data_IF_599464114074
#
_entry.id   IF_599464114074
#
_cell.length_a   1.000
_cell.length_b   1.000
_cell.length_c   1.000
_cell.angle_alpha   90.00
_cell.angle_beta   90.00
_cell.angle_gamma   90.00
#
_symmetry.space_group_name_H-M   'P 1'
#
loop_
_entity.id
_entity.type
_entity.pdbx_description
1 polymer ?
#
# COMPACT_ATOMS: atom_id res chain seq x y z
N UNK A 1 -26.29 8.28 -8.87
CA UNK A 1 -25.14 7.40 -9.00
C UNK A 1 -24.30 8.08 -9.57
N UNK A 2 -23.55 8.73 -8.34
CA UNK A 2 -22.09 9.98 -8.26
C UNK A 2 -20.65 9.23 -8.47
N UNK A 3 -19.92 9.89 -9.51
CA UNK A 3 -19.03 9.83 -10.05
C UNK A 3 -17.52 9.40 -8.53
N UNK A 4 -17.15 8.49 -8.62
CA UNK A 4 -16.17 8.19 -8.05
C UNK A 4 -14.81 9.49 -7.79
N UNK A 5 -14.59 10.42 -6.76
CA UNK A 5 -13.53 11.10 -6.70
C UNK A 5 -12.02 9.95 -6.42
N UNK A 6 -11.33 9.93 -7.53
CA UNK A 6 -10.27 9.00 -7.45
C UNK A 6 -9.49 9.71 -7.09
N UNK A 7 -9.20 10.90 -6.38
CA UNK A 7 -8.09 11.65 -6.46
C UNK A 7 -7.21 11.94 -4.68
N UNK A 8 -7.26 10.68 -3.82
CA UNK A 8 -6.67 10.64 -2.76
C UNK A 8 -5.58 9.30 -3.11
N UNK A 9 -4.88 9.32 -3.62
CA UNK A 9 -3.40 8.69 -3.59
C UNK A 9 -2.15 9.72 -3.94
N UNK A 10 -3.06 11.07 -4.35
CA UNK A 10 -1.46 12.02 -5.01
C UNK A 10 -1.92 13.29 -4.25
N UNK A 11 -2.39 13.61 -3.33
CA UNK A 11 -3.18 14.82 -2.82
C UNK A 11 -2.54 15.29 -1.31
N UNK A 12 -1.56 15.03 -0.89
CA UNK A 12 -1.04 15.63 0.32
C UNK A 12 0.49 16.83 0.19
N UNK A 13 1.16 16.43 -0.85
CA UNK A 13 2.06 17.43 -0.67
C UNK A 13 2.61 17.86 -2.68
N UNK A 14 1.82 18.54 -2.94
CA UNK A 14 2.02 19.51 -4.63
C UNK A 14 1.02 20.89 -4.50
N UNK A 15 1.78 21.63 -3.57
CA UNK A 15 1.26 23.02 -3.25
C UNK A 15 2.62 23.79 -3.22
N UNK A 16 2.93 24.73 -4.71
CA UNK A 16 4.33 25.77 -4.49
C UNK A 16 5.70 25.14 -5.26
N UNK A 17 5.65 24.25 -6.03
CA UNK A 17 6.90 24.70 -7.27
C UNK A 17 6.66 24.71 -8.25
N UNK A 18 6.92 25.87 -9.01
CA UNK A 18 7.04 26.02 -10.41
C UNK A 18 7.81 24.84 -11.35
N UNK A 19 6.98 24.28 -12.62
CA UNK A 19 7.38 23.89 -13.24
C UNK A 19 8.53 24.57 -14.04
N UNK A 20 9.98 24.21 -14.10
CA UNK A 20 11.15 24.15 -14.53
C UNK A 20 11.66 23.26 -15.86
N UNK A 21 11.21 23.33 -16.92
CA UNK A 21 11.34 22.08 -17.91
C UNK A 21 13.01 22.24 -18.02
N UNK A 22 13.01 20.90 -17.36
CA UNK A 22 14.70 20.42 -17.38
C UNK A 22 14.44 19.34 -18.65
N UNK A 23 15.49 18.87 -19.52
CA UNK A 23 15.53 18.28 -20.58
C UNK A 23 15.14 16.67 -20.01
N UNK A 24 14.96 15.52 -20.46
CA UNK A 24 14.99 14.33 -19.65
C UNK A 24 16.07 13.87 -19.83
N UNK A 25 16.68 13.58 -18.62
CA UNK A 25 18.00 12.51 -18.49
C UNK A 25 17.24 11.16 -18.38
N UNK A 26 18.41 10.17 -18.96
CA UNK A 26 18.37 9.26 -18.75
C UNK A 26 17.36 8.10 -17.86
N UNK A 27 16.90 7.26 -18.27
CA UNK A 27 16.17 6.34 -17.61
C UNK A 27 16.68 6.44 -15.58
N UNK A 28 15.36 6.88 -15.22
CA UNK A 28 15.39 6.89 -13.73
C UNK A 28 14.02 7.72 -13.02
N UNK A 29 13.82 7.38 -11.92
CA UNK A 29 12.77 8.13 -10.62
C UNK A 29 13.06 9.56 -10.89
N UNK A 30 12.42 10.46 -11.35
CA UNK A 30 12.72 12.06 -11.37
C UNK A 30 12.49 12.35 -9.78
N UNK A 31 13.41 13.60 -8.94
CA UNK A 31 13.75 13.57 -8.06
C UNK A 31 12.58 13.76 -7.05
N UNK A 32 11.24 14.30 -7.27
CA UNK A 32 10.09 14.75 -7.16
C UNK A 32 9.23 13.29 -6.79
N UNK A 33 9.48 11.95 -7.58
CA UNK A 33 8.48 10.83 -7.63
C UNK A 33 9.60 10.00 -6.76
N UNK A 34 11.13 9.87 -6.46
CA UNK A 34 11.87 9.99 -5.69
C UNK A 34 11.17 10.22 -3.92
N UNK A 35 11.46 11.23 -3.64
CA UNK A 35 10.70 12.14 -2.58
C UNK A 35 9.75 11.69 -2.35
N UNK A 36 8.57 11.68 -3.15
CA UNK A 36 7.41 11.23 -2.76
C UNK A 36 6.74 9.73 -2.18
N UNK A 37 7.70 8.65 -3.17
CA UNK A 37 7.68 7.42 -2.45
C UNK A 37 8.68 7.57 -1.29
N UNK A 38 9.55 8.10 -0.72
CA UNK A 38 10.04 8.07 0.41
C UNK A 38 9.24 8.51 1.71
N UNK A 39 8.70 9.88 0.98
CA UNK A 39 7.55 9.97 2.32
C UNK A 39 6.20 8.88 1.89
N UNK A 40 5.49 8.74 1.40
CA UNK A 40 5.19 7.84 1.29
C UNK A 40 5.31 6.18 2.50
N UNK A 41 6.54 5.33 1.94
CA UNK A 41 7.01 4.54 2.26
C UNK A 41 7.45 4.91 3.93
N UNK A 42 8.16 6.08 4.25
CA UNK A 42 7.86 6.36 5.64
C UNK A 42 6.32 6.12 6.20
N UNK A 43 5.52 6.88 5.79
CA UNK A 43 3.71 6.89 6.38
C UNK A 43 3.60 5.43 6.74
N UNK A 44 3.63 4.61 5.45
CA UNK A 44 3.55 3.15 5.87
C UNK A 44 4.12 2.57 6.98
N UNK A 45 5.29 2.83 7.09
CA UNK A 45 5.80 1.89 8.03
C UNK A 45 6.30 2.91 9.57
N UNK A 46 5.79 4.03 9.63
CA UNK A 46 5.20 4.56 11.07
C UNK A 46 4.06 4.36 11.47
N UNK A 47 3.60 3.59 12.72
CA UNK A 47 2.17 3.78 12.25
C UNK A 47 1.55 4.57 13.33
N UNK A 48 2.06 5.57 13.68
CA UNK A 48 1.71 7.18 14.56
C UNK A 48 1.46 7.95 13.32
N UNK A 49 2.46 8.21 12.02
CA UNK A 49 2.22 8.76 10.83
C UNK A 49 0.50 8.31 9.83
N UNK A 50 0.70 6.72 10.01
CA UNK A 50 -0.68 6.48 9.35
C UNK A 50 -1.65 5.75 10.37
N UNK A 51 -1.74 6.54 11.83
CA UNK A 51 -2.71 6.25 12.66
C UNK A 51 -3.71 7.83 11.93
N UNK A 52 -2.20 8.80 12.53
CA UNK A 52 -2.84 10.06 11.47
C UNK A 52 -3.82 10.39 10.56
N UNK A 53 -2.80 9.92 9.14
CA UNK A 53 -3.51 10.47 8.65
C UNK A 53 -5.00 9.38 8.30
N UNK A 54 -4.82 8.31 8.72
CA UNK A 54 -5.91 7.90 8.86
C UNK A 54 -7.40 8.29 9.57
N UNK A 55 -6.75 8.69 10.61
CA UNK A 55 -7.69 9.83 11.41
C UNK A 55 -8.23 10.92 10.89
N UNK A 56 -8.00 11.33 9.52
CA UNK A 56 -8.37 12.11 8.84
C UNK A 56 -8.83 12.34 7.35
N UNK A 57 -9.80 10.90 7.48
CA UNK A 57 -9.94 10.20 6.09
C UNK A 57 -10.58 9.03 6.22
N UNK A 58 -12.05 9.02 6.26
CA UNK A 58 -13.33 8.35 6.03
C UNK A 58 -12.80 7.23 5.56
N UNK A 59 -12.57 7.15 4.32
CA UNK A 59 -12.23 6.25 2.99
C UNK A 59 -10.69 5.23 3.78
N UNK A 60 -9.89 5.85 4.93
CA UNK A 60 -8.49 5.40 5.10
C UNK A 60 -8.64 4.26 6.32
N UNK A 61 -9.56 4.88 7.00
CA UNK A 61 -10.56 4.14 8.06
C UNK A 61 -11.34 2.84 7.44
N UNK A 62 -12.02 3.19 6.36
CA UNK A 62 -12.60 2.07 6.28
C UNK A 62 -11.44 0.81 4.95
N UNK A 63 -10.55 1.05 4.56
CA UNK A 63 -9.60 0.41 4.11
C UNK A 63 -8.86 0.09 5.36
N UNK A 64 -8.45 0.49 6.70
CA UNK A 64 -7.61 -0.11 7.79
C UNK A 64 -8.01 -0.93 8.33
N UNK A 65 -9.72 -0.88 8.52
CA UNK A 65 -10.62 -1.42 8.88
C UNK A 65 -10.64 -2.77 8.40
N UNK A 66 -10.51 -2.67 6.80
CA UNK A 66 -10.38 -3.75 5.98
C UNK A 66 -9.07 -4.52 6.34
N UNK A 67 -7.95 -4.00 6.41
CA UNK A 67 -6.76 -5.09 6.61
C UNK A 67 -6.81 -5.66 8.25
N UNK A 68 -7.22 -4.51 9.31
CA UNK A 68 -7.66 -5.59 10.29
C UNK A 68 -8.42 -6.33 10.78
N UNK A 69 -9.39 -6.37 9.53
CA UNK A 69 -10.42 -7.76 9.53
C UNK A 69 -9.46 -8.89 8.75
N UNK A 70 -8.86 -8.44 7.86
CA UNK A 70 -7.95 -9.74 7.42
C UNK A 70 -6.61 -9.90 7.96
N UNK A 71 -6.22 -9.48 8.83
CA UNK A 71 -5.06 -9.61 9.81
C UNK A 71 -5.30 -10.20 10.98
N UNK A 72 -6.38 -9.82 11.47
CA UNK A 72 -7.17 -10.92 12.72
C UNK A 72 -6.05 -10.25 14.27
N UNK A 73 -5.05 -9.46 13.71
CA UNK A 73 -4.00 -8.93 15.13
C UNK A 73 -3.37 -8.51 14.64
N UNK A 74 -2.75 -7.01 15.82
CA UNK A 74 -1.73 -6.05 14.98
C UNK A 74 -0.18 -6.33 14.69
N UNK A 75 -0.15 -7.55 14.83
CA UNK A 75 1.04 -8.18 14.24
C UNK A 75 1.17 -8.46 12.58
N UNK A 76 0.29 -9.03 12.43
CA UNK A 76 -0.09 -9.21 11.03
C UNK A 76 -0.53 -7.96 10.48
N UNK A 77 -1.18 -7.34 10.76
CA UNK A 77 -1.97 -5.80 9.99
C UNK A 77 -0.52 -4.85 9.98
N UNK A 78 0.46 -4.93 10.72
CA UNK A 78 1.93 -4.68 10.53
C UNK A 78 2.70 -4.63 9.70
N UNK A 79 2.55 -6.64 9.24
CA UNK A 79 3.11 -7.16 8.49
C UNK A 79 2.86 -6.90 6.63
N UNK A 80 1.26 -6.68 6.39
CA UNK A 80 0.75 -6.26 5.68
C UNK A 80 0.98 -4.69 4.83
N UNK A 81 1.11 -4.04 6.18
CA UNK A 81 0.95 -2.74 5.96
C UNK A 81 2.70 -2.94 4.94
N UNK A 82 3.86 -3.34 5.68
CA UNK A 82 4.99 -3.40 4.97
C UNK A 82 5.29 -4.56 3.93
N UNK A 83 4.75 -5.58 3.58
CA UNK A 83 5.01 -5.67 2.12
C UNK A 83 3.78 -5.00 1.23
N UNK A 84 2.69 -4.16 1.45
CA UNK A 84 2.29 -3.44 0.95
C UNK A 84 3.21 -1.99 0.47
N UNK A 85 4.47 -1.41 1.35
CA UNK A 85 5.15 -0.62 0.89
C UNK A 85 6.30 -1.04 0.31
N UNK A 86 6.90 -2.73 0.04
CA UNK A 86 7.84 -3.06 -0.79
C UNK A 86 7.00 -2.96 -1.88
N UNK A 87 5.44 -3.60 -2.59
CA UNK A 87 5.06 -4.07 -3.73
C UNK A 87 4.79 -2.42 -4.39
N UNK A 88 4.64 -1.34 -3.03
CA UNK A 88 4.65 -0.21 -3.95
C UNK A 88 5.76 0.53 -4.13
N UNK A 89 6.94 0.02 -3.53
CA UNK A 89 7.77 0.90 -4.11
C UNK A 89 8.67 0.26 -5.70
N UNK A 90 8.19 -1.13 -5.52
CA UNK A 90 8.45 -1.93 -6.91
C UNK A 90 7.11 -1.65 -8.13
N UNK A 91 6.81 -1.25 -7.45
CA UNK A 91 5.16 -0.46 -8.68
C UNK A 91 5.90 0.85 -9.09
N UNK A 92 6.57 1.78 -8.59
CA UNK A 92 7.10 3.47 -8.38
C UNK A 92 8.14 2.44 -9.79
N UNK A 93 9.19 1.81 -8.99
CA UNK A 93 10.31 1.65 -10.11
C UNK A 93 9.76 0.67 -11.45
N UNK A 94 8.70 -0.05 -11.50
CA UNK A 94 8.43 -0.79 -12.70
C UNK A 94 7.52 0.19 -13.43
N UNK A 95 7.14 1.72 -13.05
CA UNK A 95 6.66 2.53 -13.63
C UNK A 95 6.91 4.22 -14.27
N UNK A 96 8.60 3.86 -13.85
CA UNK A 96 9.51 5.06 -13.55
C UNK A 96 8.60 6.08 -12.96
N UNK A 97 7.96 6.15 -11.81
CA UNK A 97 7.18 7.04 -11.03
C UNK A 97 6.15 7.43 -12.02
N UNK A 98 5.57 6.99 -13.26
CA UNK A 98 4.44 7.36 -13.55
C UNK A 98 2.95 7.35 -13.38
N UNK A 99 2.24 8.60 -12.54
CA UNK A 99 1.05 8.22 -12.23
C UNK A 99 -0.18 7.56 -13.29
N UNK A 100 -0.10 7.76 -13.89
CA UNK A 100 -0.84 7.01 -14.78
C UNK A 100 -0.68 5.36 -14.60
N UNK A 101 0.53 5.20 -15.25
CA UNK A 101 0.68 3.33 -15.40
C UNK A 101 0.42 3.29 -14.09
N UNK A 102 1.01 3.49 -12.83
CA UNK A 102 0.49 3.35 -11.55
C UNK A 102 -1.21 3.18 -11.42
N UNK A 103 -1.37 4.14 -11.72
CA UNK A 103 -2.92 3.87 -11.57
C UNK A 103 -3.55 2.58 -12.38
N UNK A 104 -2.72 2.90 -13.75
CA UNK A 104 -3.65 1.45 -14.75
C UNK A 104 -3.37 0.16 -13.88
N UNK A 105 -1.81 -0.10 -13.88
CA UNK A 105 -1.68 -1.27 -12.51
C UNK A 105 -2.75 -1.45 -11.64
N UNK A 106 -2.93 -0.57 -10.93
CA UNK A 106 -3.72 -0.45 -9.70
C UNK A 106 -5.32 -0.87 -10.00
N UNK A 107 -5.02 -0.17 -11.26
CA UNK A 107 -6.89 -0.55 -10.94
C UNK A 107 -7.13 -1.92 -12.29
N UNK A 108 -6.20 -2.60 -13.00
CA UNK A 108 -5.92 -3.89 -13.23
C UNK A 108 -6.06 -4.88 -12.22
N UNK A 109 -5.57 -4.51 -11.13
CA UNK A 109 -5.52 -5.48 -10.18
C UNK A 109 -6.69 -5.60 -9.26
N UNK A 110 -7.31 -4.76 -9.73
CA UNK A 110 -8.61 -4.75 -9.30
C UNK A 110 -9.64 -6.12 -9.93
N UNK A 111 -9.31 -6.00 -11.07
CA UNK A 111 -10.03 -6.77 -11.76
C UNK A 111 -9.43 -7.59 -12.37
N UNK A 112 -8.24 -8.19 -12.22
CA UNK A 112 -8.00 -9.13 -12.37
C UNK A 112 -6.71 -9.84 -11.13
N UNK A 113 -7.10 -9.85 -9.59
CA UNK A 113 -5.68 -10.02 -8.71
C UNK A 113 -4.84 -11.61 -8.92
N UNK A 114 -5.80 -12.30 -9.35
CA UNK A 114 -4.26 -13.11 -10.11
C UNK A 114 -2.98 -12.77 -11.71
N UNK A 115 -4.02 -11.76 -12.07
CA UNK A 115 -2.62 -11.15 -13.30
C UNK A 115 -1.68 -9.87 -12.66
N UNK A 116 -2.42 -9.86 -11.42
CA UNK A 116 -1.41 -8.75 -10.21
C UNK A 116 -0.58 -9.53 -9.54
N UNK A 117 -0.40 -10.36 -8.91
CA UNK A 117 0.12 -10.99 -8.82
C UNK A 117 1.73 -12.04 -9.31
N UNK A 118 0.83 -12.02 -10.64
CA UNK A 118 1.56 -12.87 -11.22
C UNK A 118 3.16 -11.82 -12.06
N UNK A 119 2.43 -10.67 -12.04
CA UNK A 119 3.56 -9.59 -12.36
C UNK A 119 3.97 -8.69 -11.30
N UNK A 120 3.95 -9.47 -10.11
CA UNK A 120 4.74 -8.68 -8.73
C UNK A 120 6.36 -9.62 -9.10
N UNK A 121 7.82 -9.11 -8.69
CA UNK A 121 8.58 -9.81 -8.65
C UNK A 121 8.98 -10.78 -7.92
N UNK A 122 9.82 -11.92 -7.75
CA UNK A 122 9.74 -13.22 -7.29
C UNK A 122 9.59 -13.04 -5.26
N UNK A 123 10.78 -11.68 -4.87
CA UNK A 123 10.86 -11.25 -3.84
C UNK A 123 9.47 -11.37 -3.02
N UNK A 124 8.37 -10.33 -3.25
CA UNK A 124 7.19 -9.86 -3.13
C UNK A 124 6.26 -10.88 -3.48
N UNK A 125 6.32 -12.18 -4.48
CA UNK A 125 5.23 -13.07 -4.60
C UNK A 125 5.49 -14.25 -3.65
N UNK A 126 6.75 -14.23 -2.98
CA UNK A 126 7.15 -14.99 -2.22
C UNK A 126 6.60 -15.09 -0.37
N UNK A 127 7.02 -13.37 -0.13
CA UNK A 127 6.86 -12.69 1.14
C UNK A 127 4.98 -12.51 1.36
N UNK A 128 4.29 -12.77 -0.09
CA UNK A 128 2.94 -12.70 0.22
C UNK A 128 2.08 -14.04 0.47
N UNK A 129 2.72 -15.13 -0.15
CA UNK A 129 2.74 -17.06 -0.03
C UNK A 129 2.77 -17.23 0.95
N UNK A 130 4.13 -16.37 1.95
CA UNK A 130 4.63 -16.58 3.19
C UNK A 130 3.94 -15.99 4.34
N UNK A 131 2.91 -14.68 4.03
CA UNK A 131 2.15 -14.12 4.56
C UNK A 131 0.91 -14.59 5.09
N UNK A 132 0.57 -14.58 3.42
CA UNK A 132 -0.59 -15.72 3.78
C UNK A 132 -0.58 -16.74 4.39
N UNK A 133 0.18 -17.58 4.06
CA UNK A 133 0.18 -19.03 4.93
C UNK A 133 -0.14 -18.41 6.53
N UNK A 134 0.76 -17.56 6.47
CA UNK A 134 0.84 -17.40 7.98
C UNK A 134 -0.66 -16.88 8.53
N UNK A 135 -1.24 -16.00 8.24
CA UNK A 135 -2.25 -15.88 8.14
C UNK A 135 -3.39 -16.85 8.64
N UNK A 136 -3.11 -17.61 7.68
CA UNK A 136 -4.43 -18.80 7.12
C UNK A 136 -4.23 -19.59 7.85
N UNK A 137 -2.98 -20.01 8.65
CA UNK A 137 -2.68 -21.44 9.72
C UNK A 137 -2.53 -20.74 11.06
N UNK A 138 -2.70 -19.60 11.23
CA UNK A 138 -2.41 -19.24 12.79
C UNK A 138 -3.81 -19.31 13.38
N UNK A 139 -3.88 -19.65 14.51
CA UNK A 139 -5.03 -20.31 15.16
C UNK A 139 -5.53 -19.08 15.30
N UNK A 140 -6.68 -18.86 15.30
CA UNK A 140 -7.55 -17.81 16.30
C UNK A 140 -7.51 -17.65 17.21
N UNK A 141 -6.99 -16.88 18.15
CA UNK A 141 -6.75 -17.01 19.67
C UNK A 141 -8.32 -16.92 20.32
N UNK A 142 -9.30 -17.48 19.55
CA UNK A 142 -10.65 -17.35 20.28
C UNK A 142 -10.20 -17.73 22.18
N UNK A 143 -10.22 -16.64 22.99
CA UNK A 143 -10.18 -16.57 24.46
C UNK A 143 -11.46 -17.11 24.66
N UNK A 144 -12.05 -18.60 24.40
CA UNK A 144 -12.84 -18.81 25.40
C UNK A 144 -11.95 -19.95 27.25
N UNK A 145 -12.08 -19.20 27.66
CA UNK A 145 -11.64 -19.55 28.82
C UNK A 145 -12.44 -20.29 29.38
N UNK A 146 -12.50 -21.89 29.15
CA UNK A 146 -12.67 -23.12 29.65
C UNK A 146 -12.53 -22.84 30.99
N UNK A 147 -13.66 -22.06 31.88
CA UNK A 147 -13.50 -23.08 33.33
C UNK A 147 -13.87 -24.06 33.36
N UNK A 148 -12.76 -25.01 34.33
CA UNK A 148 -13.75 -25.96 34.89
C UNK A 148 -14.06 -26.05 35.97
N UNK A 149 -15.16 -26.25 36.23
CA UNK A 149 -15.98 -27.02 37.19
C UNK A 149 -17.24 -26.97 37.14
#
# INVERSE_FOLDING_TARGET
>A
MSKWNLWIFAALILSSSHISLAPAGEGGLDAASTEALFKTQQLLRDPEQRNKVIGDSAEAQMVDAQVESLAGNPQYKEAIYSLSNEVFSDLVHTTDGNPEEMQKVLMRAKENPKGFYEGLNEKNKKALQELSNTIIHSPTTKSESGSPR
#
